data_IF_895774028385
#
_entry.id   IF_895774028385
#
_cell.length_a   1.000
_cell.length_b   1.000
_cell.length_c   1.000
_cell.angle_alpha   90.00
_cell.angle_beta   90.00
_cell.angle_gamma   90.00
#
_symmetry.space_group_name_H-M   'P 1'
#
loop_
_entity.id
_entity.type
_entity.pdbx_description
1 polymer ?
#
# COMPACT_ATOMS: atom_id res chain seq x y z
N UNK A 1 60.20 -47.27 25.18
CA UNK A 1 59.77 -46.46 24.23
C UNK A 1 58.61 -46.08 24.55
N UNK A 2 59.14 -44.55 24.59
CA UNK A 2 58.28 -43.70 25.22
C UNK A 2 57.10 -42.96 24.50
N UNK A 3 55.91 -42.89 25.07
CA UNK A 3 54.49 -42.01 24.38
C UNK A 3 54.43 -41.07 25.39
N UNK A 4 54.67 -39.90 24.29
CA UNK A 4 54.04 -38.42 24.89
C UNK A 4 52.11 -38.40 24.60
N UNK A 5 52.06 -37.68 25.47
CA UNK A 5 50.33 -37.61 25.21
C UNK A 5 50.30 -36.15 24.70
N UNK A 6 49.38 -35.56 23.70
CA UNK A 6 49.19 -34.41 23.26
C UNK A 6 47.97 -33.64 24.24
N UNK A 7 48.83 -32.46 24.81
CA UNK A 7 47.89 -31.52 25.52
C UNK A 7 46.87 -30.98 24.17
N UNK A 8 45.58 -31.20 24.42
CA UNK A 8 44.97 -30.27 23.93
C UNK A 8 44.51 -29.21 24.42
N UNK A 9 44.77 -27.97 23.86
CA UNK A 9 44.83 -26.58 24.37
C UNK A 9 42.80 -25.88 23.85
N UNK A 10 42.79 -26.06 24.99
CA UNK A 10 40.81 -25.08 24.56
C UNK A 10 41.43 -23.69 24.25
N UNK A 11 41.04 -23.62 23.02
CA UNK A 11 40.88 -21.85 22.59
C UNK A 11 39.62 -21.67 22.76
N UNK A 12 39.33 -21.13 24.21
CA UNK A 12 38.72 -20.19 24.59
C UNK A 12 38.97 -18.67 23.84
N UNK A 13 37.90 -17.78 23.65
CA UNK A 13 38.19 -16.54 23.13
C UNK A 13 37.69 -15.91 21.67
N UNK A 14 37.06 -16.40 21.23
CA UNK A 14 36.89 -15.27 19.95
C UNK A 14 35.25 -15.19 20.34
N UNK A 15 35.66 -13.55 21.04
CA UNK A 15 34.41 -12.38 21.21
C UNK A 15 34.03 -12.07 19.98
N UNK A 16 32.75 -11.68 19.77
CA UNK A 16 32.18 -10.95 18.48
C UNK A 16 32.65 -9.70 19.04
N UNK A 17 33.90 -9.24 18.53
CA UNK A 17 34.59 -8.28 18.47
C UNK A 17 34.12 -7.37 17.49
N UNK A 18 33.41 -5.89 17.59
CA UNK A 18 33.08 -4.83 17.13
C UNK A 18 34.61 -4.53 15.63
N UNK A 19 33.71 -5.55 14.57
CA UNK A 19 34.70 -4.68 13.79
C UNK A 19 34.59 -3.30 13.24
N UNK A 20 35.63 -2.37 14.23
CA UNK A 20 35.65 -1.36 14.27
C UNK A 20 36.06 -0.83 12.61
N UNK A 21 35.94 -0.75 12.26
CA UNK A 21 36.30 -1.05 9.91
C UNK A 21 36.23 1.11 10.07
N UNK A 22 37.55 1.32 9.68
CA UNK A 22 37.64 2.62 9.26
C UNK A 22 36.72 3.42 9.51
N UNK A 23 36.90 4.98 9.89
CA UNK A 23 36.50 6.32 10.31
C UNK A 23 36.34 7.02 9.15
N UNK A 24 35.81 6.45 7.79
CA UNK A 24 35.36 7.22 6.89
C UNK A 24 33.81 7.25 6.83
N UNK A 25 33.24 8.25 6.48
CA UNK A 25 31.23 8.23 6.18
C UNK A 25 31.41 7.00 5.30
N UNK A 26 30.16 6.29 5.61
CA UNK A 26 29.56 5.32 4.63
C UNK A 26 29.55 5.76 3.19
N UNK A 27 29.96 5.17 2.45
CA UNK A 27 29.78 5.18 0.59
C UNK A 27 28.14 5.36 0.56
N UNK A 28 27.80 5.83 -0.33
CA UNK A 28 26.17 5.10 -0.87
C UNK A 28 26.16 4.30 -1.70
N UNK A 29 25.46 3.18 -2.17
CA UNK A 29 25.10 2.43 -2.97
C UNK A 29 24.75 3.32 -4.17
N UNK A 30 24.08 4.34 -4.15
CA UNK A 30 23.63 5.07 -5.19
C UNK A 30 23.49 6.67 -4.83
N UNK A 31 23.27 7.39 -5.87
CA UNK A 31 23.10 8.67 -5.58
C UNK A 31 22.21 9.46 -6.30
N UNK A 32 21.07 9.87 -6.09
CA UNK A 32 19.85 10.11 -6.83
C UNK A 32 19.83 11.78 -7.03
N UNK A 33 19.83 12.19 -7.75
CA UNK A 33 19.70 13.39 -8.37
C UNK A 33 18.51 14.33 -9.08
N UNK A 34 17.98 14.95 -8.17
CA UNK A 34 16.37 15.53 -8.19
C UNK A 34 16.44 17.34 -8.63
N UNK A 35 15.42 17.82 -9.82
CA UNK A 35 15.32 18.69 -9.96
C UNK A 35 13.76 19.32 -9.50
N UNK A 36 13.53 20.24 -9.47
CA UNK A 36 12.29 20.76 -8.83
C UNK A 36 12.01 21.68 -9.90
N UNK A 37 10.99 22.05 -11.10
CA UNK A 37 10.35 22.47 -11.61
C UNK A 37 8.81 23.29 -11.33
N UNK A 38 8.52 24.36 -11.19
CA UNK A 38 7.20 25.31 -11.29
C UNK A 38 7.66 25.72 -9.33
N UNK A 39 8.36 25.44 -8.57
CA UNK A 39 8.72 25.41 -6.98
C UNK A 39 7.79 26.65 -6.90
N UNK A 40 7.59 28.10 -7.67
CA UNK A 40 7.18 29.38 -7.38
C UNK A 40 5.97 29.34 -6.91
N UNK A 41 4.80 28.24 -7.55
CA UNK A 41 3.76 27.58 -7.75
C UNK A 41 3.37 27.40 -5.97
N UNK A 42 4.60 27.09 -4.75
CA UNK A 42 3.91 26.82 -3.44
C UNK A 42 4.14 27.81 -3.10
N UNK A 43 3.08 28.39 -2.55
CA UNK A 43 2.70 29.00 -1.32
C UNK A 43 2.98 29.03 -0.53
N UNK A 44 2.84 30.07 0.75
CA UNK A 44 3.43 29.78 1.92
C UNK A 44 1.73 29.29 2.62
N UNK A 45 2.05 28.00 3.53
CA UNK A 45 0.67 27.56 4.04
C UNK A 45 -0.02 28.94 4.68
N UNK A 46 -1.45 28.05 5.68
CA UNK A 46 -2.37 28.63 5.81
C UNK A 46 -2.18 29.77 7.09
N UNK A 47 -0.98 29.17 7.83
CA UNK A 47 -0.04 30.01 8.95
C UNK A 47 0.76 30.95 8.54
N UNK A 48 0.89 31.28 7.52
CA UNK A 48 1.94 32.29 6.79
C UNK A 48 3.51 31.48 6.66
N UNK A 49 3.53 30.47 7.84
CA UNK A 49 5.40 29.74 7.49
C UNK A 49 5.30 29.42 6.39
N UNK A 50 6.81 29.63 5.96
CA UNK A 50 7.64 28.89 4.71
C UNK A 50 7.46 27.76 4.90
N UNK A 51 7.43 26.92 3.26
CA UNK A 51 7.57 25.46 3.40
C UNK A 51 8.70 25.14 3.80
N UNK A 52 8.54 23.78 4.35
CA UNK A 52 9.82 23.05 4.76
C UNK A 52 9.92 22.02 3.78
N UNK A 53 10.49 22.50 2.34
CA UNK A 53 10.38 21.93 1.27
C UNK A 53 11.43 20.46 1.42
N UNK A 54 10.94 19.21 1.37
CA UNK A 54 12.22 17.94 1.04
C UNK A 54 11.32 16.81 0.27
N UNK A 55 12.59 16.01 0.17
CA UNK A 55 11.85 15.24 -1.09
C UNK A 55 12.68 13.81 -0.28
N UNK A 56 11.52 12.92 -0.75
CA UNK A 56 11.00 11.22 -0.36
C UNK A 56 11.27 10.38 -1.31
N UNK A 57 12.04 9.23 -1.38
CA UNK A 57 11.86 8.15 -1.84
C UNK A 57 10.75 6.95 -1.18
N UNK A 58 10.02 6.94 -2.13
CA UNK A 58 8.74 5.81 -1.51
C UNK A 58 9.18 5.19 -2.41
N UNK A 59 8.86 3.38 -2.32
CA UNK A 59 9.12 2.22 -2.67
C UNK A 59 6.94 1.78 -3.00
N UNK A 60 6.72 1.50 -3.81
CA UNK A 60 5.91 0.88 -4.20
C UNK A 60 5.59 -0.31 -3.50
N UNK A 61 4.21 -0.87 -2.84
CA UNK A 61 3.59 -2.07 -3.01
C UNK A 61 3.17 -2.77 -4.31
N UNK A 62 2.96 -3.80 -4.58
CA UNK A 62 1.89 -4.48 -4.89
C UNK A 62 0.79 -3.92 -5.00
N UNK A 63 -0.67 -3.69 -6.15
CA UNK A 63 -1.77 -3.47 -5.87
C UNK A 63 -2.55 -4.30 -5.95
N UNK A 64 -3.41 -4.95 -4.73
CA UNK A 64 -3.86 -6.07 -4.58
C UNK A 64 -5.28 -5.23 -5.08
N UNK A 65 -5.96 -4.53 -5.94
CA UNK A 65 -7.29 -3.79 -6.41
C UNK A 65 -8.33 -4.96 -5.45
N UNK A 66 -9.46 -4.20 -4.46
CA UNK A 66 -10.53 -5.03 -4.38
C UNK A 66 -11.49 -5.33 -5.24
N UNK A 67 -11.63 -7.24 -5.83
CA UNK A 67 -12.65 -7.13 -6.59
C UNK A 67 -13.50 -6.19 -7.28
N UNK A 68 -14.50 -5.42 -6.20
CA UNK A 68 -15.61 -5.21 -6.60
C UNK A 68 -15.21 -3.55 -7.61
N UNK A 69 -13.85 -3.04 -7.04
CA UNK A 69 -13.22 -1.92 -8.07
C UNK A 69 -13.03 -2.27 -9.33
N UNK A 70 -12.84 -3.27 -9.71
CA UNK A 70 -12.83 -3.92 -11.19
C UNK A 70 -13.89 -4.31 -11.69
N UNK A 71 -15.11 -4.88 -11.56
CA UNK A 71 -16.04 -5.60 -11.62
C UNK A 71 -16.93 -4.45 -11.80
N UNK A 72 -18.14 -4.90 -13.10
CA UNK A 72 -18.88 -3.68 -13.33
C UNK A 72 -19.67 -4.08 -12.00
N UNK A 73 -20.26 -2.61 -11.54
CA UNK A 73 -21.44 -2.56 -10.05
C UNK A 73 -22.72 -3.08 -10.54
N UNK A 74 -23.56 -3.73 -9.54
CA UNK A 74 -24.81 -4.40 -10.26
C UNK A 74 -26.36 -3.41 -9.57
N UNK A 75 -25.46 -2.50 -9.50
CA UNK A 75 -27.04 -1.57 -9.18
C UNK A 75 -26.20 0.14 -8.86
N UNK A 76 -27.17 0.95 -9.55
CA UNK A 76 -26.88 2.32 -9.68
C UNK A 76 -25.78 2.78 -8.02
N UNK A 77 -26.77 2.32 -6.68
CA UNK A 77 -26.12 2.46 -5.29
C UNK A 77 -24.77 1.98 -4.92
N UNK A 78 -24.35 0.51 -5.70
CA UNK A 78 -23.07 -0.02 -5.86
C UNK A 78 -22.10 0.96 -6.46
N UNK A 79 -22.59 1.35 -7.53
CA UNK A 79 -21.62 2.64 -8.63
C UNK A 79 -21.15 3.39 -7.88
N UNK A 80 -22.21 4.53 -7.27
CA UNK A 80 -21.64 5.50 -6.33
C UNK A 80 -21.37 4.88 -5.65
N UNK A 81 -21.21 3.64 -4.73
CA UNK A 81 -20.40 3.42 -3.13
C UNK A 81 -19.16 3.51 -4.19
N UNK A 82 -18.99 2.70 -5.00
CA UNK A 82 -17.47 2.21 -5.89
C UNK A 82 -16.72 3.62 -5.94
N UNK A 83 -17.78 4.55 -6.89
CA UNK A 83 -16.79 5.55 -7.30
C UNK A 83 -16.39 6.55 -6.53
N UNK A 84 -16.40 6.81 -4.87
CA UNK A 84 -16.37 6.99 -3.93
C UNK A 84 -15.12 6.59 -3.35
N UNK A 85 -15.24 5.17 -3.22
CA UNK A 85 -14.34 4.62 -2.48
C UNK A 85 -13.12 3.82 -2.86
N UNK A 86 -13.54 3.37 -4.10
CA UNK A 86 -12.49 2.68 -5.02
C UNK A 86 -11.30 3.75 -5.05
N UNK A 87 -10.24 3.53 -4.97
CA UNK A 87 -8.74 3.96 -5.73
C UNK A 87 -8.68 3.65 -7.38
N UNK A 88 -7.85 5.06 -7.77
CA UNK A 88 -7.70 4.65 -9.11
C UNK A 88 -6.68 3.74 -9.22
N UNK A 89 -7.03 2.07 -9.99
CA UNK A 89 -6.33 1.19 -9.93
C UNK A 89 -5.28 1.00 -10.91
N UNK A 90 -4.83 2.44 -11.54
CA UNK A 90 -3.59 2.27 -11.97
C UNK A 90 -2.63 3.27 -11.17
N UNK A 91 -2.79 3.69 -10.14
CA UNK A 91 -2.39 4.63 -9.20
C UNK A 91 -1.27 3.93 -8.95
N UNK A 92 0.39 4.68 -8.60
CA UNK A 92 1.33 4.45 -7.82
C UNK A 92 0.89 3.96 -6.25
N UNK A 93 1.13 3.33 -5.56
CA UNK A 93 0.65 2.73 -4.10
C UNK A 93 1.67 2.78 -3.34
N UNK A 94 2.05 3.27 -2.65
CA UNK A 94 2.94 3.59 -1.40
C UNK A 94 3.29 2.54 -0.22
N UNK A 95 4.33 1.87 -0.04
CA UNK A 95 4.27 1.30 0.91
C UNK A 95 5.45 1.72 2.20
N UNK A 96 6.58 2.54 1.35
CA UNK A 96 7.39 2.88 2.55
C UNK A 96 8.44 3.67 2.02
N UNK A 97 8.35 4.88 3.38
CA UNK A 97 9.39 5.64 2.93
C UNK A 97 11.13 5.32 2.65
N UNK A 98 11.51 5.33 1.93
CA UNK A 98 13.11 4.51 2.17
C UNK A 98 14.54 5.99 2.45
N UNK A 99 13.93 7.19 1.64
CA UNK A 99 15.06 7.89 2.22
C UNK A 99 14.37 9.17 2.11
N UNK A 100 14.62 10.23 3.20
CA UNK A 100 14.86 11.86 2.55
C UNK A 100 16.05 12.20 2.66
N UNK A 101 16.13 13.63 1.86
CA UNK A 101 17.13 14.58 1.85
C UNK A 101 15.91 16.55 2.03
N UNK A 102 16.59 17.16 2.15
CA UNK A 102 16.30 18.73 2.06
C UNK A 102 16.35 19.00 0.89
N UNK A 103 15.76 19.89 -0.13
CA UNK A 103 15.54 20.72 -0.89
C UNK A 103 16.55 21.80 -0.84
N UNK A 104 17.39 22.16 -1.69
CA UNK A 104 18.01 23.35 -1.58
C UNK A 104 16.98 24.30 -2.79
N UNK A 105 17.01 25.25 -1.85
CA UNK A 105 15.70 26.34 -1.85
C UNK A 105 16.79 26.88 -3.01
N UNK A 106 17.73 27.46 -3.09
CA UNK A 106 18.77 28.15 -4.09
C UNK A 106 18.50 27.54 -5.66
N UNK A 107 18.94 26.38 -5.62
CA UNK A 107 19.07 25.33 -7.08
C UNK A 107 18.27 24.98 -7.20
N UNK A 108 16.93 24.63 -6.60
CA UNK A 108 15.75 23.88 -6.44
C UNK A 108 16.45 22.31 -7.18
N UNK A 109 17.30 21.66 -6.59
CA UNK A 109 17.93 20.50 -6.45
C UNK A 109 17.73 19.77 -5.59
N UNK A 110 17.81 18.59 -5.15
CA UNK A 110 17.99 17.49 -4.06
C UNK A 110 18.75 16.43 -4.23
N UNK A 111 19.68 15.61 -3.62
CA UNK A 111 20.22 14.64 -3.60
C UNK A 111 19.55 13.57 -2.55
N UNK A 112 19.66 12.30 -2.85
CA UNK A 112 19.01 11.15 -2.36
C UNK A 112 20.23 10.44 -2.17
N UNK A 113 20.28 10.07 -0.79
CA UNK A 113 21.83 8.65 -0.69
C UNK A 113 20.86 7.49 -0.05
N UNK A 114 21.45 6.52 -1.24
CA UNK A 114 20.99 5.29 -0.42
C UNK A 114 22.10 4.46 -0.80
N UNK A 115 21.85 3.81 1.32
CA UNK A 115 22.80 3.35 1.99
C UNK A 115 22.63 1.43 1.59
N UNK A 116 21.05 1.12 1.57
CA UNK A 116 20.77 -0.18 1.23
C UNK A 116 19.81 -0.31 0.41
N UNK A 117 20.09 -1.74 -0.20
CA UNK A 117 19.30 -2.10 -1.35
C UNK A 117 17.77 -2.15 -0.56
N UNK A 118 16.70 -2.41 -1.43
CA UNK A 118 15.22 -2.40 -0.69
C UNK A 118 14.75 -3.46 -0.16
N UNK A 119 14.02 -3.88 0.98
CA UNK A 119 13.65 -4.82 1.43
C UNK A 119 12.78 -6.12 0.92
N UNK A 120 13.51 -6.56 0.76
CA UNK A 120 12.47 -7.92 0.50
C UNK A 120 11.06 -8.13 0.76
N UNK A 121 10.42 -7.47 1.41
CA UNK A 121 8.74 -6.88 1.85
C UNK A 121 8.32 -6.28 0.78
N UNK A 122 8.87 -5.18 -0.12
CA UNK A 122 8.39 -4.29 -0.59
C UNK A 122 8.67 -4.73 -2.32
N UNK A 123 9.31 -5.63 -2.55
CA UNK A 123 9.91 -6.57 -3.63
C UNK A 123 9.00 -7.25 -4.34
N UNK A 124 8.88 -7.34 -5.71
CA UNK A 124 7.83 -8.41 -6.23
C UNK A 124 8.51 -9.28 -6.91
N UNK A 125 8.49 -10.71 -6.85
CA UNK A 125 8.91 -11.78 -7.26
C UNK A 125 9.20 -12.93 -6.50
N UNK A 126 10.30 -13.48 -6.93
CA UNK A 126 10.27 -15.11 -5.61
C UNK A 126 11.80 -14.59 -5.04
N UNK A 127 12.65 -15.85 -5.23
CA UNK A 127 13.98 -15.67 -3.97
C UNK A 127 15.21 -15.76 -5.11
N UNK A 128 14.87 -15.59 -6.63
CA UNK A 128 15.58 -15.59 -7.78
C UNK A 128 15.83 -14.62 -8.63
N UNK A 129 14.30 -13.93 -8.79
CA UNK A 129 13.59 -12.81 -9.48
C UNK A 129 12.65 -12.05 -8.75
N UNK A 130 13.61 -11.00 -8.55
CA UNK A 130 12.65 -9.97 -7.94
C UNK A 130 12.84 -8.21 -8.44
N UNK A 131 11.96 -7.40 -7.78
CA UNK A 131 11.89 -6.04 -8.68
C UNK A 131 11.00 -5.16 -7.81
N UNK A 132 11.50 -3.88 -7.17
CA UNK A 132 10.37 -3.36 -6.77
C UNK A 132 10.99 -1.49 -7.55
N UNK A 133 9.50 -0.63 -7.86
CA UNK A 133 9.27 0.88 -8.47
C UNK A 133 9.07 1.80 -7.17
N UNK A 134 9.76 2.58 -7.42
CA UNK A 134 9.99 3.91 -6.31
C UNK A 134 9.18 4.99 -7.03
N UNK A 135 8.57 5.79 -6.28
CA UNK A 135 8.47 7.27 -6.75
C UNK A 135 9.27 8.63 -6.05
N UNK A 136 9.87 9.47 -6.57
CA UNK A 136 10.89 10.58 -6.12
C UNK A 136 9.07 11.43 -5.55
N UNK A 137 9.18 12.15 -4.64
CA UNK A 137 7.91 13.05 -4.02
C UNK A 137 8.58 13.91 -3.09
N UNK A 138 8.20 15.47 -4.14
CA UNK A 138 8.49 16.59 -3.15
C UNK A 138 7.27 17.00 -2.23
N UNK A 139 7.45 17.16 -0.64
CA UNK A 139 6.28 17.39 0.70
C UNK A 139 7.14 18.66 0.84
N UNK A 140 6.10 19.13 1.64
CA UNK A 140 6.12 20.55 3.07
C UNK A 140 6.36 19.52 4.29
N UNK A 141 7.32 19.49 4.71
CA UNK A 141 7.67 19.07 6.44
C UNK A 141 6.86 19.50 7.06
N UNK A 142 5.44 19.21 7.41
CA UNK A 142 4.69 20.61 8.53
C UNK A 142 4.42 20.13 9.34
N UNK A 143 5.12 18.89 10.23
CA UNK A 143 5.18 18.74 11.75
C UNK A 143 6.66 18.79 11.70
N UNK A 144 7.64 19.03 11.21
CA UNK A 144 8.95 19.11 11.35
C UNK A 144 10.16 18.33 11.68
N UNK A 145 9.18 16.91 11.18
CA UNK A 145 10.03 15.70 11.54
C UNK A 145 11.15 15.01 10.91
N UNK A 146 11.12 16.00 9.18
CA UNK A 146 12.35 15.55 8.68
C UNK A 146 11.74 14.39 7.47
N UNK A 147 10.44 13.88 8.05
CA UNK A 147 10.44 13.02 7.21
C UNK A 147 8.97 13.01 6.59
N UNK A 148 8.69 12.17 5.16
CA UNK A 148 7.53 12.14 4.80
C UNK A 148 6.50 11.12 5.48
N UNK A 149 5.41 11.50 6.24
CA UNK A 149 4.62 10.61 7.13
C UNK A 149 3.77 10.21 5.84
N UNK A 150 3.17 8.35 5.69
CA UNK A 150 2.48 7.81 5.06
C UNK A 150 1.16 7.73 5.64
N UNK A 151 0.09 8.48 5.29
CA UNK A 151 -1.70 8.16 5.73
C UNK A 151 -2.19 6.58 5.61
N UNK A 152 -2.20 6.08 6.39
CA UNK A 152 -2.96 4.77 6.52
C UNK A 152 -4.79 5.14 6.34
N UNK A 153 -5.26 4.75 5.39
CA UNK A 153 -7.17 4.91 5.19
C UNK A 153 -7.49 4.60 6.60
N UNK A 154 -8.32 5.72 7.09
CA UNK A 154 -9.02 5.68 8.51
C UNK A 154 -9.77 4.41 8.85
N UNK A 155 -9.25 4.11 9.84
CA UNK A 155 -10.06 2.69 10.43
C UNK A 155 -11.01 3.16 10.85
N UNK A 156 -12.04 4.08 10.82
CA UNK A 156 -13.53 4.23 10.72
C UNK A 156 -14.58 3.30 10.73
N UNK A 157 -14.63 2.26 11.42
CA UNK A 157 -15.60 2.01 11.64
C UNK A 157 -15.44 1.59 13.51
N UNK A 158 -15.67 2.70 13.81
CA UNK A 158 -15.20 1.93 15.45
C UNK A 158 -16.39 1.13 15.93
N UNK A 159 -15.78 0.11 16.02
CA UNK A 159 -16.40 -1.25 16.93
C UNK A 159 -16.39 -0.68 17.96
N UNK A 160 -17.48 -0.12 18.68
CA UNK A 160 -18.04 0.48 20.33
C UNK A 160 -18.69 -1.13 20.14
N UNK A 161 -17.99 -2.41 20.16
CA UNK A 161 -18.12 -2.97 21.01
C UNK A 161 -17.82 -2.64 22.64
N UNK A 162 -18.95 -2.63 23.47
CA UNK A 162 -18.48 -2.87 24.98
C UNK A 162 -17.94 -4.18 24.83
N UNK A 163 -16.66 -4.18 25.68
CA UNK A 163 -15.57 -5.13 25.68
C UNK A 163 -16.12 -5.42 27.04
N UNK A 164 -17.46 -6.33 26.87
CA UNK A 164 -17.63 -6.65 28.33
C UNK A 164 -16.38 -7.93 28.44
N UNK A 165 -16.06 -7.92 29.76
CA UNK A 165 -15.57 -8.92 30.35
C UNK A 165 -16.32 -9.36 30.75
N UNK A 166 -16.22 -10.94 31.46
CA UNK A 166 -16.95 -11.65 32.41
C UNK A 166 -17.61 -13.05 31.38
N UNK A 167 -17.16 -14.01 30.90
CA UNK A 167 -17.27 -14.96 32.01
C UNK A 167 -15.88 -15.82 31.43
N UNK A 168 -15.71 -16.45 32.48
CA UNK A 168 -14.55 -17.76 32.29
C UNK A 168 -15.53 -18.71 31.67
N UNK A 169 -15.00 -20.09 31.41
CA UNK A 169 -15.21 -21.49 30.98
C UNK A 169 -14.02 -22.00 30.19
N UNK A 170 -13.52 -22.99 31.12
CA UNK A 170 -11.73 -23.78 30.80
C UNK A 170 -12.12 -24.64 29.76
N UNK A 171 -11.22 -25.10 29.01
CA UNK A 171 -10.73 -26.39 28.63
C UNK A 171 -11.23 -26.13 27.29
N UNK A 172 -10.24 -25.72 26.32
CA UNK A 172 -9.76 -26.23 24.54
C UNK A 172 -8.44 -25.56 24.61
N UNK A 173 -7.75 -26.79 24.36
CA UNK A 173 -5.94 -26.59 23.75
C UNK A 173 -5.92 -26.36 22.57
N UNK A 174 -4.59 -25.35 22.11
CA UNK A 174 -4.15 -25.04 21.36
C UNK A 174 -3.64 -25.41 20.10
N UNK A 175 -4.20 -25.55 18.88
CA UNK A 175 -3.36 -25.90 17.48
C UNK A 175 -3.59 -25.28 16.42
N UNK A 176 -2.72 -24.49 15.73
CA UNK A 176 -2.58 -23.80 14.85
C UNK A 176 -3.61 -22.51 13.92
N UNK A 177 -3.98 -21.54 14.83
CA UNK A 177 -4.17 -20.34 14.53
C UNK A 177 -2.50 -19.60 15.07
N UNK A 178 -2.18 -18.67 14.13
CA UNK A 178 -0.92 -17.87 14.60
C UNK A 178 -1.78 -16.82 15.34
N UNK A 179 -1.20 -16.14 16.37
CA UNK A 179 -1.58 -15.11 17.22
C UNK A 179 -1.60 -14.27 16.25
N UNK A 180 -3.49 -13.89 16.43
CA UNK A 180 -3.99 -12.19 15.53
C UNK A 180 -3.12 -11.46 16.65
N UNK A 181 -2.32 -10.78 15.98
CA UNK A 181 -0.85 -9.65 16.09
C UNK A 181 -2.25 -8.39 16.81
N UNK A 182 -3.29 -8.82 17.86
CA UNK A 182 -3.56 -7.72 18.68
C UNK A 182 -2.55 -7.09 19.92
N UNK A 183 -1.70 -6.46 19.06
CA UNK A 183 -1.23 -5.27 19.78
C UNK A 183 -1.86 -4.49 20.44
N UNK A 184 -1.33 -3.35 21.42
CA UNK A 184 -2.31 -2.99 22.00
C UNK A 184 -2.72 -1.96 21.14
N UNK A 185 -4.01 -1.00 20.00
CA UNK A 185 -4.15 -0.28 19.58
C UNK A 185 -4.12 0.72 20.63
N UNK A 186 -2.80 1.55 19.98
CA UNK A 186 -2.40 2.95 19.81
C UNK A 186 -3.72 3.50 19.59
N UNK A 187 -4.06 4.01 20.49
CA UNK A 187 -5.44 4.92 19.91
C UNK A 187 -4.37 6.27 18.41
N UNK A 188 -5.42 5.99 17.57
CA UNK A 188 -4.56 6.58 16.44
C UNK A 188 -5.19 8.19 16.98
N UNK A 189 -4.54 8.93 17.55
CA UNK A 189 -4.98 10.60 17.47
C UNK A 189 -5.03 11.18 15.96
N UNK A 190 -6.12 11.51 15.70
CA UNK A 190 -5.86 12.05 14.54
C UNK A 190 -5.06 13.68 14.46
N UNK A 191 -3.97 13.08 13.60
CA UNK A 191 -2.89 14.34 13.02
C UNK A 191 -3.91 15.50 12.96
N UNK A 192 -3.64 16.86 13.47
CA UNK A 192 -4.45 17.94 13.14
C UNK A 192 -3.86 18.68 11.51
N UNK A 193 -5.14 19.38 11.00
CA UNK A 193 -5.59 18.92 9.41
C UNK A 193 -4.12 20.36 9.38
N UNK A 194 -3.38 20.62 9.68
CA UNK A 194 -2.72 21.41 9.89
C UNK A 194 -1.14 20.88 9.81
N UNK A 195 -1.17 19.68 10.79
CA UNK A 195 0.62 19.08 11.24
C UNK A 195 0.61 17.72 9.69
N UNK A 196 -0.45 17.55 8.81
CA UNK A 196 0.26 16.57 7.65
C UNK A 196 0.87 16.93 6.49
N UNK A 197 1.84 16.85 6.13
CA UNK A 197 2.28 16.93 5.07
C UNK A 197 1.86 17.02 3.96
N UNK A 198 2.30 17.89 3.32
CA UNK A 198 1.81 18.22 1.60
C UNK A 198 2.44 18.08 0.33
N UNK A 199 2.04 17.46 -0.20
CA UNK A 199 2.95 16.66 -1.40
C UNK A 199 2.67 17.40 -2.77
N UNK A 200 3.47 18.09 -3.08
CA UNK A 200 3.72 19.33 -4.38
C UNK A 200 3.81 18.51 -5.77
N UNK A 201 5.07 17.58 -5.30
CA UNK A 201 5.45 16.83 -7.25
C UNK A 201 5.63 15.38 -6.88
N UNK A 202 5.54 14.82 -7.75
CA UNK A 202 5.63 13.07 -7.65
C UNK A 202 6.44 12.65 -9.07
N UNK A 203 7.36 11.95 -9.15
CA UNK A 203 7.99 11.33 -10.40
C UNK A 203 6.70 10.18 -11.03
N UNK A 204 6.13 9.48 -10.34
CA UNK A 204 5.49 8.48 -10.41
C UNK A 204 4.24 8.60 -9.46
N UNK A 205 3.32 8.93 -10.47
CA UNK A 205 1.49 9.27 -9.95
C UNK A 205 0.71 8.04 -9.62
N UNK A 206 0.52 7.40 -11.30
CA UNK A 206 -0.33 6.72 -11.86
C UNK A 206 0.42 5.92 -13.64
N UNK A 207 -0.15 4.98 -13.75
CA UNK A 207 0.17 4.60 -15.45
C UNK A 207 -0.51 4.72 -15.82
N UNK A 208 -1.30 5.50 -15.88
CA UNK A 208 -2.28 6.59 -17.04
C UNK A 208 -2.02 7.37 -17.41
N UNK A 209 -0.46 8.02 -16.78
CA UNK A 209 0.21 9.42 -17.26
C UNK A 209 1.80 9.13 -17.30
N UNK A 210 2.04 10.06 -18.34
CA UNK A 210 3.78 10.07 -18.19
C UNK A 210 4.62 9.89 -16.62
N UNK A 211 5.39 9.40 -16.42
CA UNK A 211 6.68 8.63 -15.47
C UNK A 211 7.80 8.87 -15.64
N UNK A 212 8.37 9.22 -14.48
CA UNK A 212 9.57 8.54 -14.48
C UNK A 212 9.68 8.04 -12.88
N UNK A 213 10.40 6.67 -12.93
CA UNK A 213 10.31 5.90 -11.67
C UNK A 213 11.25 5.76 -11.36
N UNK A 214 11.72 5.01 -10.11
CA UNK A 214 13.03 4.55 -9.71
C UNK A 214 12.60 3.14 -9.61
N UNK A 215 13.96 1.79 -10.47
CA UNK A 215 13.79 0.97 -10.22
C UNK A 215 14.33 0.10 -9.16
N UNK A 216 14.66 -0.54 -8.87
CA UNK A 216 15.68 -2.02 -8.42
C UNK A 216 15.23 -3.18 -8.65
N UNK A 217 15.97 -3.99 -9.40
CA UNK A 217 15.96 -5.35 -9.74
C UNK A 217 17.15 -6.19 -9.37
N UNK A 218 16.72 -7.46 -8.65
CA UNK A 218 17.72 -8.49 -8.14
C UNK A 218 17.77 -9.86 -9.48
N UNK A 219 18.15 -10.59 -9.79
CA UNK A 219 18.44 -11.48 -10.49
C UNK A 219 17.52 -11.11 -12.02
N UNK A 220 17.01 -12.37 -12.32
CA UNK A 220 16.11 -12.10 -13.43
C UNK A 220 15.31 -11.26 -13.35
N UNK A 221 14.49 -10.68 -15.02
CA UNK A 221 13.06 -9.95 -15.49
C UNK A 221 12.11 -11.00 -15.40
N UNK A 222 10.70 -11.28 -14.73
CA UNK A 222 10.04 -12.43 -14.72
C UNK A 222 8.10 -11.48 -15.30
N UNK A 223 8.32 -11.55 -16.98
CA UNK A 223 7.27 -10.80 -17.07
C UNK A 223 6.11 -10.92 -16.84
N UNK A 224 5.83 -12.11 -16.27
CA UNK A 224 4.42 -12.38 -16.16
C UNK A 224 4.28 -12.24 -14.55
N UNK A 225 5.35 -11.62 -13.78
CA UNK A 225 5.01 -11.64 -12.31
C UNK A 225 4.87 -10.05 -11.94
N UNK A 226 4.78 -9.56 -13.21
CA UNK A 226 5.40 -7.54 -13.28
C UNK A 226 4.60 -6.47 -13.54
N UNK A 227 4.21 -6.12 -11.83
CA UNK A 227 3.08 -5.29 -11.64
C UNK A 227 3.10 -3.79 -11.92
N UNK A 228 4.29 -3.10 -12.14
CA UNK A 228 4.56 -1.71 -12.75
C UNK A 228 5.01 -1.75 -14.13
N UNK A 229 6.38 -3.00 -14.41
CA UNK A 229 7.24 -2.95 -16.02
C UNK A 229 5.73 -2.62 -17.09
N UNK A 230 6.00 -1.76 -17.86
CA UNK A 230 5.10 -1.29 -19.27
C UNK A 230 5.02 -2.61 -20.13
N UNK A 231 4.16 -3.04 -20.56
CA UNK A 231 4.35 -3.50 -21.91
C UNK A 231 4.64 -3.29 -22.65
N UNK A 232 5.63 -3.76 -23.57
CA UNK A 232 6.43 -3.12 -24.79
C UNK A 232 7.70 -1.93 -24.40
N UNK A 233 7.57 -2.20 -23.02
CA UNK A 233 9.25 -1.12 -22.78
C UNK A 233 10.36 -2.66 -22.48
N UNK A 234 11.65 -1.97 -22.35
CA UNK A 234 12.39 -2.93 -21.86
C UNK A 234 12.22 -3.63 -20.16
N UNK A 235 12.60 -4.48 -19.73
CA UNK A 235 13.11 -5.20 -18.68
C UNK A 235 13.94 -4.46 -17.59
N UNK A 236 13.48 -3.75 -16.68
CA UNK A 236 14.59 -2.78 -15.94
C UNK A 236 16.03 -3.58 -15.71
N UNK A 237 17.01 -2.71 -16.04
CA UNK A 237 18.75 -3.53 -15.87
C UNK A 237 18.66 -3.93 -14.54
N UNK A 238 19.67 -5.05 -14.38
CA UNK A 238 20.32 -5.33 -12.98
C UNK A 238 21.13 -4.78 -11.81
N UNK A 239 20.17 -4.04 -10.60
CA UNK A 239 20.70 -2.93 -9.97
C UNK A 239 19.45 -2.04 -9.95
N UNK A 240 19.69 -0.42 -9.61
CA UNK A 240 19.18 0.61 -9.32
C UNK A 240 19.22 1.40 -11.34
N UNK A 241 18.02 1.77 -11.18
CA UNK A 241 17.65 2.27 -12.84
C UNK A 241 16.70 3.48 -12.63
N UNK A 242 16.62 4.05 -13.62
CA UNK A 242 15.63 5.03 -13.86
C UNK A 242 15.23 4.84 -15.47
N UNK A 243 13.74 4.72 -15.00
CA UNK A 243 12.65 4.36 -16.31
C UNK A 243 11.67 5.25 -16.53
N UNK A 244 11.28 5.70 -17.70
CA UNK A 244 10.03 6.57 -17.76
C UNK A 244 9.20 5.66 -18.66
N UNK A 245 8.06 6.49 -19.21
CA UNK A 245 6.68 5.77 -20.10
C UNK A 245 5.84 7.04 -20.38
N UNK A 246 5.31 6.58 -21.35
CA UNK A 246 4.29 7.56 -21.85
C UNK A 246 2.96 7.68 -20.89
N UNK A 247 2.47 6.63 -20.73
CA UNK A 247 1.19 6.55 -19.71
C UNK A 247 0.24 5.72 -20.60
N UNK A 248 -0.81 4.85 -20.16
CA UNK A 248 -1.83 4.72 -21.17
C UNK A 248 -3.26 4.76 -20.72
N UNK A 249 -4.46 4.81 -21.89
CA UNK A 249 -5.61 5.22 -20.78
C UNK A 249 -6.28 4.33 -20.44
N UNK A 250 -6.90 4.30 -19.32
CA UNK A 250 -7.80 3.96 -18.51
C UNK A 250 -8.85 2.49 -19.24
N UNK A 251 -8.84 3.04 -20.56
CA UNK A 251 -10.00 2.16 -21.30
C UNK A 251 -8.53 1.18 -22.14
N UNK A 252 -7.79 1.43 -22.57
CA UNK A 252 -6.73 0.46 -23.22
C UNK A 252 -6.18 -0.53 -22.41
N UNK A 253 -6.23 -0.14 -20.97
CA UNK A 253 -5.94 -0.90 -19.64
C UNK A 253 -6.78 -2.16 -19.12
N UNK A 254 -8.31 -1.69 -18.97
CA UNK A 254 -9.89 -2.17 -18.81
C UNK A 254 -9.72 -3.63 -20.57
N UNK A 255 -9.26 -3.03 -21.86
CA UNK A 255 -9.21 -4.24 -22.78
C UNK A 255 -8.65 -5.25 -22.71
N UNK A 256 -7.29 -4.59 -22.38
CA UNK A 256 -6.25 -5.55 -21.97
C UNK A 256 -6.04 -6.34 -21.33
N UNK A 257 -6.52 -6.21 -19.78
CA UNK A 257 -7.08 -6.61 -18.48
C UNK A 257 -7.99 -7.36 -18.77
N UNK A 258 -8.99 -7.27 -19.59
CA UNK A 258 -9.98 -8.53 -20.22
C UNK A 258 -9.66 -9.78 -20.78
N UNK A 259 -8.26 -9.33 -21.54
CA UNK A 259 -7.60 -10.24 -22.63
C UNK A 259 -6.33 -10.84 -21.47
N UNK A 260 -6.27 -10.87 -20.37
CA UNK A 260 -5.14 -11.49 -19.32
C UNK A 260 -4.09 -11.23 -19.55
N UNK A 261 -4.11 -9.50 -20.40
CA UNK A 261 -2.66 -9.02 -20.71
C UNK A 261 -2.72 -7.67 -20.10
N UNK A 262 -1.13 -6.57 -19.88
CA UNK A 262 -0.79 -5.62 -19.69
C UNK A 262 -1.34 -4.55 -20.77
N UNK A 263 -1.83 -3.25 -21.06
CA UNK A 263 -2.01 -2.42 -21.79
C UNK A 263 -0.78 -2.28 -22.40
N UNK A 264 -0.01 -1.77 -23.83
CA UNK A 264 0.58 -1.83 -24.51
C UNK A 264 0.98 -0.49 -24.54
N UNK A 265 2.39 0.11 -24.21
CA UNK A 265 3.23 1.40 -24.28
C UNK A 265 3.79 1.32 -25.75
N UNK A 266 3.79 2.83 -26.19
CA UNK A 266 4.40 2.97 -27.39
C UNK A 266 6.29 2.67 -26.80
N UNK A 267 6.37 2.35 -27.74
CA UNK A 267 8.30 1.98 -27.28
C UNK A 267 9.06 2.96 -27.41
N UNK A 268 8.69 4.07 -28.41
CA UNK A 268 9.26 5.43 -27.89
C UNK A 268 9.08 6.20 -27.02
N UNK A 269 7.77 5.95 -26.11
CA UNK A 269 7.82 6.71 -25.03
C UNK A 269 8.60 5.70 -23.81
N UNK A 270 8.76 4.86 -24.13
CA UNK A 270 9.93 4.08 -23.18
C UNK A 270 11.32 4.85 -22.70
N UNK A 271 11.87 5.23 -21.98
CA UNK A 271 13.09 5.68 -21.23
C UNK A 271 14.31 4.93 -20.40
N UNK A 272 15.27 4.54 -20.35
CA UNK A 272 15.88 4.26 -19.73
C UNK A 272 17.44 4.88 -19.11
N UNK A 273 17.35 5.08 -18.23
CA UNK A 273 18.69 5.80 -17.65
C UNK A 273 19.46 5.25 -16.62
N UNK A 274 20.78 5.44 -16.27
CA UNK A 274 21.68 5.27 -15.82
C UNK A 274 21.25 6.59 -14.13
N UNK A 275 21.75 5.87 -13.15
CA UNK A 275 21.81 6.69 -12.34
C UNK A 275 22.56 7.79 -11.83
N UNK A 276 24.00 7.42 -12.64
CA UNK A 276 25.07 8.28 -12.29
C UNK A 276 24.84 9.23 -13.69
N UNK A 277 23.98 9.59 -14.67
CA UNK A 277 23.72 10.38 -15.65
C UNK A 277 22.54 11.35 -15.36
N UNK A 278 21.51 10.39 -15.02
CA UNK A 278 20.12 10.65 -14.95
C UNK A 278 19.71 11.48 -13.48
N UNK A 279 19.01 12.84 -14.04
CA UNK A 279 18.14 13.52 -13.28
C UNK A 279 16.81 13.33 -13.14
N UNK A 280 15.85 13.42 -12.09
CA UNK A 280 14.72 12.96 -11.87
C UNK A 280 14.17 14.42 -11.67
N UNK A 281 13.31 14.68 -13.07
CA UNK A 281 12.34 16.26 -12.66
C UNK A 281 11.37 16.42 -12.11
N UNK A 282 10.81 16.54 -10.78
CA UNK A 282 9.74 16.94 -10.41
C UNK A 282 8.81 17.78 -10.67
N UNK A 283 7.91 17.90 -11.36
CA UNK A 283 6.89 19.04 -11.55
C UNK A 283 6.14 19.46 -10.67
N UNK A 284 5.83 20.51 -10.27
CA UNK A 284 5.07 20.84 -9.40
C UNK A 284 3.22 20.29 -9.74
N UNK A 285 2.59 20.72 -9.12
CA UNK A 285 1.34 19.97 -9.36
C UNK A 285 0.30 20.19 -8.14
N UNK A 286 -1.00 20.95 -8.44
CA UNK A 286 -1.85 20.89 -7.34
C UNK A 286 -2.24 19.90 -6.22
N UNK A 287 -1.63 20.38 -4.79
CA UNK A 287 -1.84 18.91 -3.85
C UNK A 287 -2.63 17.73 -3.84
N UNK A 288 -3.82 18.53 -4.36
CA UNK A 288 -5.49 17.39 -4.70
C UNK A 288 -5.18 16.22 -5.70
N UNK A 289 -4.42 16.60 -6.63
CA UNK A 289 -4.00 15.58 -7.61
C UNK A 289 -2.51 14.35 -7.01
N UNK A 290 -2.30 14.83 -5.82
CA UNK A 290 -1.07 13.71 -5.43
C UNK A 290 -1.44 13.53 -3.77
N UNK A 291 -2.31 13.94 -3.43
CA UNK A 291 -2.97 13.40 -2.29
C UNK A 291 -2.89 11.64 -1.72
N UNK A 292 -3.31 10.89 -2.92
CA UNK A 292 -3.17 9.26 -2.98
C UNK A 292 -1.37 8.58 -3.04
N UNK A 293 -0.87 9.55 -3.23
CA UNK A 293 0.82 9.45 -2.91
C UNK A 293 1.16 9.22 -1.42
N UNK A 294 0.18 10.08 -0.29
CA UNK A 294 0.53 9.92 1.14
C UNK A 294 -0.07 8.46 1.47
N UNK A 295 -1.50 7.69 0.95
CA UNK A 295 -1.67 6.54 1.10
C UNK A 295 -0.90 5.45 1.27
N UNK A 296 -0.77 4.99 2.16
CA UNK A 296 -0.24 3.82 2.35
C UNK A 296 -0.78 2.87 1.61
N UNK A 297 -0.31 1.56 1.01
CA UNK A 297 -0.33 0.29 0.40
C UNK A 297 -1.57 -0.20 1.56
N UNK A 298 -2.55 -0.59 1.36
CA UNK A 298 -3.10 -1.99 1.91
C UNK A 298 -3.42 -3.31 1.03
N UNK A 299 -3.51 -4.05 1.61
CA UNK A 299 -4.16 -5.43 0.75
C UNK A 299 -5.48 -5.55 0.73
N UNK A 300 -5.99 -5.31 -0.42
CA UNK A 300 -7.05 -6.07 -0.81
C UNK A 300 -8.51 -5.64 -0.63
N UNK A 301 -8.53 -4.09 0.30
CA UNK A 301 -10.15 -4.01 0.67
C UNK A 301 -10.02 -4.89 2.11
N UNK A 302 -10.76 -4.46 3.08
CA UNK A 302 -11.04 -5.05 4.02
C UNK A 302 -12.26 -5.93 4.66
N UNK A 303 -12.36 -7.21 4.66
CA UNK A 303 -13.17 -7.80 5.12
C UNK A 303 -13.59 -8.00 6.66
N UNK A 304 -14.43 -7.48 6.64
CA UNK A 304 -14.69 -7.74 8.37
C UNK A 304 -16.49 -8.33 8.59
N UNK A 305 -16.04 -9.31 9.48
CA UNK A 305 -17.08 -10.71 10.00
C UNK A 305 -17.97 -9.80 11.01
N UNK A 306 -19.70 -9.35 10.99
CA UNK A 306 -20.00 -9.18 12.12
C UNK A 306 -21.16 -10.42 12.23
N UNK A 307 -21.38 -10.50 13.83
CA UNK A 307 -22.54 -11.19 14.35
C UNK A 307 -22.74 -10.97 15.56
N UNK A 308 -24.45 -11.13 16.03
CA UNK A 308 -24.42 -10.80 17.70
C UNK A 308 -23.85 -11.17 18.31
N UNK A 309 -23.52 -10.44 19.23
CA UNK A 309 -24.11 -9.64 20.18
C UNK A 309 -23.87 -8.06 19.77
N UNK A 310 -22.61 -8.28 18.67
CA UNK A 310 -22.45 -6.67 18.05
C UNK A 310 -22.79 -5.91 17.78
N UNK A 311 -22.51 -4.60 18.16
CA UNK A 311 -23.36 -3.63 18.02
C UNK A 311 -23.65 -3.17 16.54
N UNK A 312 -24.84 -2.35 15.95
CA UNK A 312 -25.03 -1.53 14.52
C UNK A 312 -23.42 -0.59 14.20
N UNK A 313 -23.75 -0.81 12.94
CA UNK A 313 -22.73 -0.07 12.16
C UNK A 313 -23.19 1.43 12.31
N UNK A 314 -22.25 2.08 12.88
CA UNK A 314 -22.56 3.99 12.14
C UNK A 314 -22.45 4.21 10.93
N UNK A 315 -23.93 3.94 10.11
CA UNK A 315 -23.19 4.40 8.62
C UNK A 315 -23.54 5.52 8.20
N UNK A 316 -24.14 6.59 9.01
CA UNK A 316 -24.68 8.52 9.02
C UNK A 316 -23.45 9.22 8.26
N UNK A 317 -24.15 9.60 7.25
CA UNK A 317 -23.04 10.31 6.43
C UNK A 317 -21.65 9.29 5.89
N UNK A 318 -22.07 8.08 5.65
CA UNK A 318 -21.07 7.75 4.75
C UNK A 318 -22.42 6.88 3.26
N UNK A 319 -21.59 6.68 2.20
CA UNK A 319 -21.84 5.85 1.55
C UNK A 319 -22.03 4.57 1.35
N UNK A 320 -22.54 3.52 1.13
CA UNK A 320 -22.63 1.98 1.25
C UNK A 320 -23.87 1.96 0.33
N UNK A 321 -23.25 0.40 -0.13
CA UNK A 321 -24.31 -0.18 -0.85
C UNK A 321 -24.39 -1.99 -0.43
N UNK A 322 -25.65 -2.32 -0.95
CA UNK A 322 -25.27 -4.07 -0.09
C UNK A 322 -25.44 -4.67 -1.77
N UNK A 323 -24.33 -5.57 -2.18
CA UNK A 323 -24.16 -6.15 -2.90
C UNK A 323 -23.58 -7.57 -2.83
N UNK A 324 -23.47 -8.49 -4.38
CA UNK A 324 -23.35 -9.84 -3.90
C UNK A 324 -21.90 -9.96 -3.72
N UNK A 325 -21.24 -10.63 -3.14
CA UNK A 325 -20.03 -11.65 -2.88
C UNK A 325 -19.57 -11.20 -4.46
N UNK A 326 -18.19 -11.11 -4.83
CA UNK A 326 -17.78 -11.82 -6.32
C UNK A 326 -16.97 -12.75 -5.93
N UNK A 327 -17.44 -13.59 -7.04
CA UNK A 327 -16.97 -15.15 -7.26
C UNK A 327 -15.18 -15.03 -8.26
N UNK A 328 -14.67 -15.16 -7.75
CA UNK A 328 -13.04 -15.60 -8.72
C UNK A 328 -12.62 -16.62 -8.50
N UNK A 329 -12.82 -17.85 -8.34
CA UNK A 329 -12.62 -19.16 -8.35
C UNK A 329 -13.14 -20.06 -9.16
N UNK A 330 -11.97 -20.48 -9.09
CA UNK A 330 -11.82 -22.18 -9.93
C UNK A 330 -12.76 -23.59 -8.58
N UNK A 331 -13.68 -23.60 -9.28
CA UNK A 331 -14.82 -24.37 -7.83
C UNK A 331 -16.37 -24.49 -7.88
N UNK A 332 -17.09 -24.95 -7.30
CA UNK A 332 -18.25 -25.23 -7.43
C UNK A 332 -19.23 -23.30 -6.80
N UNK A 333 -19.60 -22.40 -7.89
CA UNK A 333 -19.78 -21.20 -6.87
C UNK A 333 -20.61 -21.60 -5.51
N UNK A 334 -19.98 -20.40 -4.90
CA UNK A 334 -20.71 -20.50 -3.09
C UNK A 334 -22.30 -20.04 -3.21
N UNK A 335 -22.82 -19.88 -2.20
CA UNK A 335 -24.36 -19.43 -2.49
C UNK A 335 -24.02 -18.31 -2.31
N UNK A 336 -25.00 -17.21 -3.20
CA UNK A 336 -24.70 -15.81 -3.01
C UNK A 336 -24.95 -15.03 -2.27
N UNK A 337 -23.68 -14.97 -1.64
CA UNK A 337 -23.60 -13.88 -0.22
C UNK A 337 -23.81 -12.41 -0.83
N UNK A 338 -24.87 -11.78 0.35
CA UNK A 338 -24.64 -10.63 0.26
C UNK A 338 -23.64 -9.62 1.35
N UNK A 339 -22.90 -8.70 0.61
CA UNK A 339 -21.72 -8.30 1.39
C UNK A 339 -22.47 -7.10 1.75
N UNK A 340 -22.61 -5.97 2.87
CA UNK A 340 -22.72 -4.64 2.83
C UNK A 340 -21.48 -3.78 2.50
N UNK A 341 -20.43 -2.77 1.46
CA UNK A 341 -19.68 -2.19 1.31
C UNK A 341 -19.85 -1.08 1.80
N UNK A 342 -18.94 -0.43 2.74
CA UNK A 342 -19.07 0.77 2.77
C UNK A 342 -17.65 1.71 2.10
N UNK A 343 -18.24 2.78 1.38
CA UNK A 343 -16.72 3.12 1.22
C UNK A 343 -16.88 4.34 2.25
N UNK A 344 -14.71 4.61 2.45
CA UNK A 344 -14.63 6.36 2.97
C UNK A 344 -14.92 7.11 2.70
N UNK A 345 -15.31 7.83 3.63
CA UNK A 345 -15.70 9.56 3.69
C UNK A 345 -15.46 10.45 2.67
N UNK A 346 -16.49 10.96 1.97
CA UNK A 346 -15.89 12.29 0.68
C UNK A 346 -14.90 12.91 1.21
N UNK A 347 -13.74 13.17 0.01
CA UNK A 347 -12.92 14.09 0.75
C UNK A 347 -11.88 13.28 1.29
N UNK A 348 -12.10 11.99 2.05
CA UNK A 348 -10.77 11.35 2.15
C UNK A 348 -9.68 11.22 1.53
N UNK A 349 -8.38 11.38 1.38
CA UNK A 349 -7.38 11.34 0.51
C UNK A 349 -6.82 9.61 0.31
N UNK A 350 -7.34 9.10 1.41
CA UNK A 350 -6.92 7.36 1.22
C UNK A 350 -8.31 6.85 0.97
N UNK A 351 -8.87 7.20 -0.46
CA UNK A 351 -10.41 5.96 -0.76
C UNK A 351 -9.89 4.81 -0.72
N UNK A 352 -10.83 4.13 -0.12
CA UNK A 352 -10.83 2.78 0.56
C UNK A 352 -12.35 2.12 0.11
N UNK A 353 -12.83 0.68 0.14
CA UNK A 353 -13.76 0.24 0.48
C UNK A 353 -13.75 -0.56 1.83
N UNK A 354 -14.69 -0.77 2.41
CA UNK A 354 -14.75 -1.89 3.83
C UNK A 354 -16.16 -2.72 4.07
N UNK A 355 -15.15 -3.70 3.87
CA UNK A 355 -16.25 -4.92 3.38
C UNK A 355 -16.62 -5.44 4.46
N UNK A 356 -18.16 -5.78 4.59
CA UNK A 356 -19.15 -6.29 6.22
C UNK A 356 -19.69 -7.28 5.71
N UNK A 357 -19.67 -8.44 5.77
CA UNK A 357 -20.24 -10.04 5.87
C UNK A 357 -20.91 -10.00 7.14
N UNK A 358 -22.15 -10.55 6.57
CA UNK A 358 -22.92 -10.65 7.79
C UNK A 358 -22.52 -12.23 8.22
N UNK A 359 -22.40 -13.13 9.42
CA UNK A 359 -22.00 -14.37 9.13
C UNK A 359 -22.81 -15.17 10.82
N UNK A 360 -23.08 -16.36 10.07
CA UNK A 360 -23.99 -17.35 10.63
C UNK A 360 -22.65 -18.11 11.66
N UNK A 361 -21.94 -18.11 11.31
CA UNK A 361 -20.65 -19.01 11.70
C UNK A 361 -19.18 -18.08 12.37
N UNK A 362 -19.07 -18.28 13.48
CA UNK A 362 -17.49 -17.57 14.56
C UNK A 362 -16.46 -17.95 13.84
N UNK A 363 -16.10 -18.97 13.65
CA UNK A 363 -14.82 -19.08 12.91
C UNK A 363 -14.61 -19.11 11.18
N UNK A 364 -15.67 -19.42 10.34
CA UNK A 364 -15.49 -19.74 8.93
C UNK A 364 -16.60 -18.74 8.74
N UNK A 365 -16.32 -18.22 7.48
CA UNK A 365 -17.28 -17.48 6.31
C UNK A 365 -17.84 -18.23 6.12
N UNK A 366 -18.18 -20.20 5.78
CA UNK A 366 -18.38 -21.01 5.31
C UNK A 366 -18.58 -22.43 6.38
N UNK A 367 -19.42 -22.43 7.04
CA UNK A 367 -19.46 -23.30 7.76
C UNK A 367 -21.16 -24.13 7.51
N UNK A 368 -21.11 -25.43 7.61
CA UNK A 368 -22.34 -26.66 7.01
C UNK A 368 -23.46 -26.27 7.67
N UNK A 369 -23.09 -25.77 9.33
CA UNK A 369 -23.85 -25.66 10.33
C UNK A 369 -24.03 -24.26 11.07
N UNK A 370 -24.82 -22.89 10.80
CA UNK A 370 -24.49 -21.93 11.51
C UNK A 370 -24.70 -21.90 12.55
N UNK A 371 -23.97 -21.15 13.68
CA UNK A 371 -23.84 -20.90 14.90
C UNK A 371 -25.65 -20.56 15.36
N UNK A 372 -26.24 -19.73 14.17
CA UNK A 372 -27.53 -18.69 14.37
C UNK A 372 -27.97 -18.79 12.64
N UNK A 373 -29.32 -19.09 12.75
CA UNK A 373 -29.74 -18.92 11.36
C UNK A 373 -30.14 -17.39 10.55
N UNK A 374 -29.07 -16.90 9.88
CA UNK A 374 -29.08 -15.68 9.13
C UNK A 374 -30.76 -15.32 8.71
N UNK A 375 -31.36 -16.24 8.18
CA UNK A 375 -32.68 -16.15 7.04
C UNK A 375 -33.98 -15.94 7.93
N UNK A 376 -33.61 -16.78 9.36
CA UNK A 376 -34.71 -16.23 10.28
C UNK A 376 -34.91 -15.34 11.11
N UNK A 377 -33.21 -14.77 11.68
CA UNK A 377 -32.79 -13.86 12.70
C UNK A 377 -31.80 -12.87 12.56
N UNK A 378 -31.94 -12.38 11.08
CA UNK A 378 -31.53 -10.95 10.63
C UNK A 378 -31.19 -10.43 11.69
N UNK A 379 -30.34 -9.66 12.07
CA UNK A 379 -30.37 -8.50 13.53
C UNK A 379 -30.98 -7.27 12.65
N UNK A 380 -31.83 -6.49 13.59
CA UNK A 380 -32.60 -5.41 12.78
C UNK A 380 -31.06 -4.09 12.82
N UNK A 381 -30.43 -4.04 12.90
CA UNK A 381 -29.40 -2.83 12.41
C UNK A 381 -28.34 -3.40 11.36
N UNK A 382 -28.66 -5.10 10.63
CA UNK A 382 -28.28 -4.98 9.55
C UNK A 382 -28.94 -4.59 8.63
N UNK A 383 -28.10 -4.09 7.33
CA UNK A 383 -28.94 -3.03 6.39
C UNK A 383 -29.26 -3.82 5.03
N UNK A 384 -28.63 -4.87 4.96
CA UNK A 384 -28.80 -5.58 3.64
C UNK A 384 -29.68 -6.95 4.23
N UNK A 385 -30.64 -7.50 3.02
CA UNK A 385 -31.14 -8.39 2.90
C UNK A 385 -30.41 -9.64 3.01
N UNK A 386 -31.27 -10.50 4.22
CA UNK A 386 -30.92 -11.80 4.66
C UNK A 386 -30.50 -12.50 3.30
N UNK A 387 -29.58 -12.64 2.77
CA UNK A 387 -29.50 -13.44 1.36
C UNK A 387 -30.12 -14.77 1.85
N UNK A 388 -30.88 -15.00 0.82
CA UNK A 388 -31.96 -16.73 1.06
C UNK A 388 -30.68 -17.84 1.05
N UNK A 389 -30.26 -18.18 2.26
CA UNK A 389 -29.25 -19.29 1.79
C UNK A 389 -30.49 -20.39 1.99
N UNK A 390 -30.49 -21.14 0.81
CA UNK A 390 -31.23 -22.52 0.99
C UNK A 390 -30.73 -23.65 1.71
#
# INVERSE_FOLDING_TARGET
MKRAAPLIALATLAGCDTLLGTEGQPQPLVVIRLRVEGRQRIGPDVTDTPPRLRVALLWGAQIVPTPLCILPPESEQAAKVLATGCPDLFRFVPERVAANAALDTSTDEARIELFTVPSADVMIGDITSRVVYGSLVLYDDRDGDGALALDRSPRRVDDTSPSGGDDASATATPSDAGPAVDGPEIPFEPRLPGQRDVVYAASFVSMTEPDQRLAFREGKFNDAAAYYPRNGCAAPPPGFSLLGAGGFSAADALVAAAQGKLPQQAAESCTEASLAEGVVVLRVRPPEQLQGIRCRARSGGQTRYRAPPAAGLVLDGLQWACVAMPWIGIGPKPLPQVQLVVATPPGEPCRDVIHYTLRGCRRDASCDVPDWDLTKNAPSWWPCPASQQP
#
